data_IF_048234536425
#
_entry.id   IF_048234536425
#
_cell.length_a   1.000
_cell.length_b   1.000
_cell.length_c   1.000
_cell.angle_alpha   90.00
_cell.angle_beta   90.00
_cell.angle_gamma   90.00
#
_symmetry.space_group_name_H-M   'P 1'
#
loop_
_entity.id
_entity.type
_entity.pdbx_description
1 polymer ?
#
# COMPACT_ATOMS: atom_id res chain seq x y z
N UNK A 1 -5.98 -18.28 11.38
CA UNK A 1 -6.04 -18.02 13.06
C UNK A 1 -5.89 -16.71 12.97
N UNK A 2 -5.83 -15.93 12.05
CA UNK A 2 -5.83 -14.46 12.57
C UNK A 2 -6.80 -13.79 11.64
N UNK A 3 -7.05 -14.25 10.33
CA UNK A 3 -8.45 -13.65 9.61
C UNK A 3 -9.27 -13.39 9.99
N UNK A 4 -10.00 -14.36 10.91
CA UNK A 4 -11.37 -14.54 11.67
C UNK A 4 -11.57 -12.77 12.87
N UNK A 5 -10.21 -12.78 13.65
CA UNK A 5 -10.10 -11.61 14.66
C UNK A 5 -10.14 -10.49 14.00
N UNK A 6 -9.26 -10.51 12.86
CA UNK A 6 -8.93 -9.18 11.61
C UNK A 6 -10.68 -8.61 11.14
N UNK A 7 -11.23 -9.53 10.78
CA UNK A 7 -13.01 -9.34 10.41
C UNK A 7 -13.77 -8.83 11.17
N UNK A 8 -13.66 -9.32 12.95
CA UNK A 8 -14.16 -9.17 13.71
C UNK A 8 -13.65 -7.94 14.27
N UNK A 9 -12.43 -7.12 13.79
CA UNK A 9 -11.79 -5.73 14.48
C UNK A 9 -11.44 -6.27 16.28
N UNK A 10 -11.02 -7.45 16.26
CA UNK A 10 -10.40 -7.72 17.78
C UNK A 10 -8.36 -7.37 17.51
N UNK A 11 -8.06 -7.24 16.19
CA UNK A 11 -6.90 -7.46 16.05
C UNK A 11 -6.98 -6.12 14.70
N UNK A 12 -5.93 -4.94 15.05
CA UNK A 12 -5.79 -3.96 13.62
C UNK A 12 -4.57 -4.33 13.53
N UNK A 13 -4.58 -4.20 12.45
CA UNK A 13 -3.03 -4.59 11.65
C UNK A 13 -2.62 -3.23 10.49
N UNK A 14 -1.37 -3.20 9.99
CA UNK A 14 -0.59 -2.25 9.37
C UNK A 14 0.38 -2.90 8.53
N UNK A 15 0.52 -3.04 7.30
CA UNK A 15 1.75 -3.58 6.23
C UNK A 15 3.04 -2.87 6.50
N UNK A 16 3.67 -3.13 7.01
CA UNK A 16 4.81 -2.65 7.55
C UNK A 16 6.05 -3.13 6.45
N UNK A 17 6.05 -2.36 5.40
CA UNK A 17 7.28 -2.65 4.29
C UNK A 17 8.47 -2.03 4.42
N UNK A 18 8.14 -0.72 3.64
CA UNK A 18 8.90 0.37 3.30
C UNK A 18 9.86 0.89 4.71
N UNK A 19 11.23 1.16 4.52
CA UNK A 19 12.26 1.58 5.07
C UNK A 19 12.30 3.04 4.97
N UNK A 20 12.89 3.34 5.97
CA UNK A 20 13.20 4.88 5.62
C UNK A 20 14.79 5.04 4.90
N UNK A 21 15.26 3.51 4.44
CA UNK A 21 16.67 3.48 3.52
C UNK A 21 15.81 3.00 1.88
N UNK A 22 15.12 2.39 2.12
CA UNK A 22 14.14 1.70 1.16
C UNK A 22 13.01 1.66 1.55
N UNK A 23 12.22 2.62 -0.14
CA UNK A 23 10.80 2.25 -0.56
C UNK A 23 10.87 1.52 -2.18
N UNK A 24 10.95 1.93 -2.76
CA UNK A 24 10.68 1.28 -4.48
C UNK A 24 11.84 0.18 -4.51
N UNK A 25 13.12 0.17 -3.73
CA UNK A 25 14.09 -1.13 -3.89
C UNK A 25 13.80 -2.06 -3.13
N UNK A 26 12.76 -2.88 -2.83
CA UNK A 26 12.31 -4.15 -2.12
C UNK A 26 13.49 -4.94 -1.41
N UNK A 27 13.92 -5.67 -2.83
CA UNK A 27 14.94 -6.18 -2.36
C UNK A 27 16.29 -5.71 -1.45
N UNK A 28 16.21 -4.38 -1.72
CA UNK A 28 16.96 -3.58 -0.38
C UNK A 28 16.92 -3.06 0.74
N UNK A 29 15.47 -4.02 1.40
CA UNK A 29 15.35 -3.96 3.12
C UNK A 29 16.38 -4.46 4.10
N UNK A 30 16.16 -4.00 5.24
CA UNK A 30 17.68 -4.19 5.59
C UNK A 30 17.16 -5.11 7.44
N UNK A 31 15.88 -5.11 7.62
CA UNK A 31 15.04 -5.75 8.62
C UNK A 31 15.65 -7.34 8.13
N UNK A 32 15.52 -7.92 9.10
CA UNK A 32 16.10 -9.34 9.25
C UNK A 32 14.85 -9.99 10.01
N UNK A 33 15.07 -11.21 9.83
CA UNK A 33 14.12 -12.58 9.94
C UNK A 33 15.11 -13.36 10.27
N UNK A 34 16.04 -13.55 11.27
CA UNK A 34 16.91 -14.87 11.60
C UNK A 34 15.92 -16.27 11.82
N UNK A 35 16.36 -17.51 11.31
CA UNK A 35 15.56 -18.09 11.75
C UNK A 35 16.61 -19.03 12.98
N UNK A 36 15.97 -19.47 14.12
CA UNK A 36 16.54 -20.33 15.17
C UNK A 36 16.34 -21.32 15.47
N UNK A 37 16.93 -22.03 14.93
CA UNK A 37 16.15 -24.12 15.26
C UNK A 37 16.14 -24.49 16.44
N UNK A 38 16.59 -23.71 17.46
CA UNK A 38 16.58 -24.08 18.69
C UNK A 38 15.61 -24.25 19.68
N UNK A 39 14.54 -22.84 19.37
CA UNK A 39 13.66 -22.56 19.59
C UNK A 39 12.22 -22.83 18.84
N UNK A 40 12.59 -23.08 17.66
CA UNK A 40 11.03 -22.98 16.28
C UNK A 40 11.07 -21.61 16.33
N UNK A 41 11.45 -20.60 16.20
CA UNK A 41 11.67 -19.17 16.43
C UNK A 41 12.41 -18.00 15.16
N UNK A 42 11.64 -16.93 14.53
CA UNK A 42 12.47 -16.17 13.98
C UNK A 42 12.80 -14.86 15.05
N UNK A 43 14.02 -14.54 14.48
CA UNK A 43 14.51 -13.37 15.63
C UNK A 43 14.65 -11.92 14.59
N UNK A 44 13.34 -11.30 14.41
CA UNK A 44 12.95 -10.16 14.14
C UNK A 44 14.15 -9.07 14.44
N UNK A 45 14.75 -8.29 13.73
CA UNK A 45 15.70 -7.53 14.49
C UNK A 45 16.31 -5.89 12.84
N UNK A 46 16.33 -5.18 13.49
CA UNK A 46 16.32 -3.83 12.85
C UNK A 46 17.93 -3.40 13.25
N UNK A 47 18.78 -3.81 11.87
CA UNK A 47 20.42 -3.59 12.53
C UNK A 47 20.62 -1.71 11.99
N UNK A 48 20.28 -1.37 11.58
CA UNK A 48 20.36 0.24 11.44
C UNK A 48 18.88 0.98 11.31
N UNK A 49 19.57 2.53 11.75
CA UNK A 49 18.38 3.50 11.59
C UNK A 49 17.87 3.52 10.17
N UNK A 50 18.71 3.11 9.23
CA UNK A 50 18.00 3.07 8.04
C UNK A 50 17.25 1.78 7.57
N UNK A 51 16.98 0.97 8.37
CA UNK A 51 16.27 -0.22 8.41
C UNK A 51 14.73 -0.05 8.85
N UNK A 52 14.86 0.89 10.04
CA UNK A 52 13.49 1.63 10.72
C UNK A 52 12.43 1.24 9.44
N UNK A 53 11.11 0.72 9.95
CA UNK A 53 9.81 1.07 9.01
C UNK A 53 9.78 2.11 9.47
N UNK A 54 9.25 2.65 7.56
CA UNK A 54 8.57 3.89 7.89
C UNK A 54 7.42 4.12 6.86
N UNK A 55 6.58 4.79 7.22
CA UNK A 55 5.28 5.19 6.30
C UNK A 55 4.56 4.29 6.82
N UNK A 56 4.43 3.35 6.96
CA UNK A 56 3.31 2.18 7.24
C UNK A 56 2.14 3.14 7.87
N UNK A 57 0.86 3.10 7.06
CA UNK A 57 -0.45 4.06 7.55
C UNK A 57 -0.64 2.87 8.70
N UNK A 58 -1.01 3.32 9.73
CA UNK A 58 -2.05 2.77 11.31
C UNK A 58 -1.30 2.63 12.08
N UNK A 59 0.48 2.33 11.79
CA UNK A 59 1.62 2.01 12.28
C UNK A 59 1.76 2.72 13.97
N UNK A 60 1.88 4.34 13.60
CA UNK A 60 2.50 5.19 14.31
C UNK A 60 1.27 5.16 16.14
N UNK A 61 0.30 4.36 16.05
CA UNK A 61 -0.40 4.52 17.21
C UNK A 61 -1.78 3.67 17.40
N UNK A 62 -2.34 3.02 15.92
CA UNK A 62 -3.69 2.49 15.81
C UNK A 62 -3.65 0.95 15.87
N UNK A 63 -2.10 0.52 15.16
CA UNK A 63 -2.01 -0.79 14.34
C UNK A 63 -1.74 -1.91 16.07
N UNK A 64 -1.97 -2.59 16.48
CA UNK A 64 -2.01 -3.62 17.63
C UNK A 64 -0.77 -5.17 16.90
N UNK A 65 -1.33 -5.29 15.57
CA UNK A 65 -0.30 -6.32 14.86
C UNK A 65 0.18 -6.03 13.58
N UNK A 66 1.57 -6.06 12.69
CA UNK A 66 1.93 -6.07 11.72
C UNK A 66 2.18 -7.16 10.81
N UNK A 67 1.78 -7.00 9.36
CA UNK A 67 2.58 -7.48 8.49
C UNK A 67 4.24 -6.96 8.02
N UNK A 68 5.34 -7.77 8.99
CA UNK A 68 6.42 -7.44 8.67
C UNK A 68 7.12 -7.73 7.51
N UNK A 69 7.80 -7.02 6.69
CA UNK A 69 8.36 -7.63 5.79
C UNK A 69 10.29 -7.49 5.90
N UNK A 70 10.62 -8.44 5.81
CA UNK A 70 12.14 -8.70 5.98
C UNK A 70 12.83 -9.67 5.58
N UNK A 71 14.59 -9.60 5.75
CA UNK A 71 14.76 -10.61 5.08
C UNK A 71 15.11 -11.58 5.36
N UNK A 72 14.60 -12.89 4.93
CA UNK A 72 14.77 -14.20 5.59
C UNK A 72 16.29 -14.74 6.03
N UNK A 73 16.55 -15.07 7.01
CA UNK A 73 18.11 -15.66 7.14
C UNK A 73 18.14 -16.86 7.95
N UNK A 74 18.47 -18.15 7.24
CA UNK A 74 18.94 -18.77 7.71
C UNK A 74 20.20 -19.81 7.17
N UNK A 75 20.69 -20.48 8.67
CA UNK A 75 22.35 -20.70 8.63
C UNK A 75 22.90 -19.68 7.46
N UNK A 76 22.88 -18.33 8.30
CA UNK A 76 24.10 -17.57 7.52
C UNK A 76 22.96 -16.90 6.16
N UNK A 77 22.53 -17.69 5.76
CA UNK A 77 21.99 -18.02 4.39
C UNK A 77 20.68 -16.91 4.29
N UNK A 78 21.18 -15.99 3.19
CA UNK A 78 20.32 -15.07 2.64
C UNK A 78 18.82 -15.30 1.96
N UNK A 79 17.43 -15.87 1.67
CA UNK A 79 16.64 -15.90 1.22
C UNK A 79 15.48 -14.90 0.60
N UNK A 80 15.93 -14.32 0.81
CA UNK A 80 15.36 -12.54 0.28
C UNK A 80 14.29 -12.41 1.53
N UNK A 81 13.43 -11.45 0.91
CA UNK A 81 12.14 -10.66 1.50
C UNK A 81 11.11 -11.38 1.85
N UNK A 82 11.07 -11.42 3.01
CA UNK A 82 9.53 -13.10 3.69
C UNK A 82 8.50 -11.74 4.32
N UNK A 83 7.45 -12.20 4.88
CA UNK A 83 6.25 -11.54 5.90
C UNK A 83 5.91 -12.29 6.58
N UNK A 84 5.98 -11.80 7.69
CA UNK A 84 5.87 -12.13 8.87
C UNK A 84 4.66 -11.42 10.06
N UNK A 85 3.62 -11.96 10.35
CA UNK A 85 2.22 -11.18 11.13
C UNK A 85 2.89 -11.68 12.20
N UNK A 86 2.84 -10.41 12.99
CA UNK A 86 3.50 -10.20 14.73
C UNK A 86 2.54 -9.28 15.48
N UNK A 87 2.70 -9.59 16.63
CA UNK A 87 1.38 -8.63 17.49
C UNK A 87 2.89 -7.76 17.90
N UNK A 88 2.55 -6.39 17.82
CA UNK A 88 3.29 -5.23 18.15
C UNK A 88 3.18 -4.59 19.34
N UNK A 89 1.48 -4.39 19.82
CA UNK A 89 1.09 -4.19 20.68
C UNK A 89 0.45 -5.05 21.72
N UNK A 90 0.50 -4.84 23.17
CA UNK A 90 -0.55 -5.60 23.84
C UNK A 90 -2.10 -5.46 23.44
N UNK A 91 -3.19 -6.33 23.55
CA UNK A 91 -4.15 -6.06 22.44
C UNK A 91 -5.13 -4.96 23.67
N UNK A 92 -5.02 -5.48 24.87
CA UNK A 92 -6.02 -4.62 25.97
C UNK A 92 -5.67 -3.45 26.83
N UNK A 93 -4.01 -3.45 26.86
CA UNK A 93 -3.49 -2.03 27.13
C UNK A 93 -2.87 -1.07 26.38
N UNK A 94 -3.37 -1.79 24.79
CA UNK A 94 -2.36 -0.66 23.78
C UNK A 94 -0.66 -0.17 23.66
N UNK A 95 -0.34 -1.11 24.75
CA UNK A 95 1.36 -0.68 25.00
C UNK A 95 2.22 -1.42 24.48
N UNK A 96 2.98 -0.94 23.30
CA UNK A 96 4.30 -1.65 22.67
C UNK A 96 4.93 -2.77 23.53
N UNK A 97 5.01 -3.85 22.85
CA UNK A 97 5.69 -4.98 23.14
C UNK A 97 7.08 -4.88 23.36
N UNK A 98 7.59 -5.63 24.59
CA UNK A 98 9.21 -5.54 24.85
C UNK A 98 9.97 -5.70 23.67
N UNK A 99 11.02 -4.33 23.23
CA UNK A 99 11.66 -5.01 22.49
C UNK A 99 11.24 -4.49 21.25
N UNK A 100 10.49 -3.53 21.05
CA UNK A 100 9.28 -2.80 19.99
C UNK A 100 9.45 -1.37 20.31
N UNK A 101 10.11 -0.72 19.04
CA UNK A 101 10.13 1.13 19.53
C UNK A 101 9.56 1.33 18.39
N UNK A 102 8.07 2.34 18.39
CA UNK A 102 7.34 3.04 17.33
C UNK A 102 6.75 3.82 17.90
N UNK A 103 6.22 5.05 16.37
CA UNK A 103 5.72 6.49 16.74
C UNK A 103 5.14 6.55 15.14
N UNK A 104 4.54 8.26 15.61
CA UNK A 104 4.40 8.61 14.55
C UNK A 104 5.59 9.49 13.42
N UNK A 105 5.36 9.45 12.63
CA UNK A 105 6.27 10.25 11.95
C UNK A 105 6.18 11.53 11.74
N UNK A 106 5.02 11.94 12.23
CA UNK A 106 5.01 13.45 11.97
C UNK A 106 3.79 14.17 10.69
N UNK A 107 3.90 15.52 10.81
CA UNK A 107 2.82 16.14 9.88
C UNK A 107 3.16 16.24 8.54
N UNK A 108 2.29 15.82 7.53
CA UNK A 108 2.44 15.63 6.48
C UNK A 108 1.69 16.88 5.71
N UNK A 109 1.89 16.98 4.15
CA UNK A 109 1.39 18.21 3.21
C UNK A 109 -0.37 17.71 3.35
N UNK A 110 -0.96 16.80 3.24
CA UNK A 110 -2.15 15.86 3.76
C UNK A 110 -2.08 14.48 4.76
N UNK A 111 -3.38 13.59 4.58
CA UNK A 111 -3.50 13.04 5.41
C UNK A 111 -2.88 12.74 6.89
N UNK A 112 -2.95 13.99 7.28
CA UNK A 112 -2.82 14.16 8.77
C UNK A 112 -3.96 12.94 9.50
N UNK A 113 -4.50 13.03 9.02
CA UNK A 113 -5.75 11.61 10.19
C UNK A 113 -4.85 10.21 10.17
N UNK A 114 -3.84 10.13 9.41
CA UNK A 114 -3.58 8.30 9.15
C UNK A 114 -1.95 9.07 10.47
N UNK A 115 -2.08 8.40 11.14
CA UNK A 115 -0.68 8.29 11.51
C UNK A 115 0.43 6.97 11.35
N UNK A 116 0.90 7.62 10.03
CA UNK A 116 1.96 7.01 9.29
C UNK A 116 2.72 6.90 10.57
N UNK A 117 3.79 5.79 10.57
CA UNK A 117 4.40 5.30 11.61
C UNK A 117 6.19 5.05 10.76
N UNK A 118 6.92 4.51 12.17
CA UNK A 118 8.09 4.67 12.08
C UNK A 118 8.14 3.63 13.13
N UNK A 119 8.30 2.31 12.91
CA UNK A 119 9.17 1.33 14.12
C UNK A 119 10.26 -0.04 13.87
N UNK A 120 11.10 0.32 14.67
CA UNK A 120 12.03 -0.73 14.71
C UNK A 120 12.00 -2.16 16.27
N UNK A 121 12.66 -2.99 16.02
CA UNK A 121 12.59 -4.26 16.36
C UNK A 121 14.03 -4.40 17.33
N UNK A 122 14.22 -4.51 18.69
CA UNK A 122 15.39 -5.50 19.17
C UNK A 122 14.96 -6.60 19.57
N UNK A 123 15.68 -7.41 18.39
CA UNK A 123 15.94 -8.88 18.37
C UNK A 123 14.13 -9.35 18.96
N UNK A 124 13.25 -9.48 18.46
CA UNK A 124 12.18 -9.81 18.97
C UNK A 124 11.91 -11.06 18.33
N UNK A 125 11.21 -12.63 18.98
CA UNK A 125 11.32 -13.67 18.65
C UNK A 125 9.88 -13.91 18.66
N UNK A 126 9.36 -14.52 17.59
CA UNK A 126 8.03 -14.33 17.10
C UNK A 126 7.86 -16.06 16.41
N UNK A 127 7.25 -17.26 17.17
CA UNK A 127 7.07 -18.72 16.32
C UNK A 127 7.35 -18.77 14.88
N UNK A 128 7.70 -19.96 14.46
CA UNK A 128 7.87 -20.05 13.00
C UNK A 128 6.49 -20.04 12.41
N UNK A 129 5.39 -20.56 12.58
CA UNK A 129 4.00 -20.16 12.43
C UNK A 129 3.68 -18.83 11.68
N UNK A 130 4.18 -17.92 11.98
CA UNK A 130 3.88 -16.42 12.07
C UNK A 130 4.46 -16.26 11.03
N UNK A 131 5.32 -16.73 9.62
CA UNK A 131 5.38 -16.51 8.68
C UNK A 131 4.51 -16.04 7.47
N UNK A 132 3.89 -15.80 6.56
CA UNK A 132 3.43 -16.26 5.84
C UNK A 132 3.40 -17.48 4.81
N UNK A 133 2.94 -18.56 5.03
CA UNK A 133 3.82 -19.74 4.17
C UNK A 133 2.51 -20.15 3.14
N UNK A 134 2.15 -19.67 2.30
CA UNK A 134 1.41 -19.81 1.29
C UNK A 134 2.30 -20.06 0.30
N UNK A 135 3.00 -19.27 -0.14
CA UNK A 135 3.66 -19.46 -1.59
C UNK A 135 5.41 -19.79 -1.16
N UNK A 136 6.02 -19.78 0.11
CA UNK A 136 7.32 -20.39 0.76
C UNK A 136 7.02 -20.47 1.85
N UNK A 137 7.60 -21.59 2.59
CA UNK A 137 7.83 -22.17 3.86
C UNK A 137 9.28 -22.61 4.40
N UNK A 138 9.60 -22.67 5.76
CA UNK A 138 10.60 -23.28 6.60
C UNK A 138 10.04 -23.85 7.11
N UNK A 139 10.35 -25.25 7.00
CA UNK A 139 10.02 -26.22 8.12
C UNK A 139 10.94 -26.16 9.63
N UNK A 140 11.12 -27.41 10.07
CA UNK A 140 11.36 -27.11 11.88
C UNK A 140 13.04 -27.34 11.74
N UNK A 141 13.27 -28.02 10.33
CA UNK A 141 14.91 -28.41 10.22
C UNK A 141 15.46 -27.28 9.56
N UNK A 142 15.04 -26.13 9.13
CA UNK A 142 15.32 -25.13 8.55
C UNK A 142 15.09 -24.86 6.98
N UNK A 143 14.57 -26.05 6.35
CA UNK A 143 14.70 -25.82 4.71
C UNK A 143 13.51 -24.92 4.42
N UNK A 144 14.40 -23.87 3.35
CA UNK A 144 13.21 -23.82 2.95
C UNK A 144 12.93 -23.84 1.45
N UNK A 145 11.54 -23.73 1.00
CA UNK A 145 10.93 -24.10 0.24
C UNK A 145 9.87 -23.22 -0.67
N UNK A 146 10.09 -22.69 -1.66
CA UNK A 146 9.63 -21.72 -2.92
C UNK A 146 8.07 -23.26 -3.20
N UNK A 147 7.13 -22.44 -3.07
CA UNK A 147 5.51 -23.20 -3.19
C UNK A 147 4.98 -22.85 -4.37
N UNK A 148 4.64 -23.20 -5.83
CA UNK A 148 3.97 -22.87 -6.49
C UNK A 148 4.42 -21.82 -7.82
N UNK A 149 3.93 -20.78 -8.12
CA UNK A 149 4.53 -19.95 -9.44
C UNK A 149 4.17 -18.52 -8.56
N UNK A 150 5.31 -17.66 -7.79
CA UNK A 150 5.73 -16.63 -7.14
C UNK A 150 5.08 -15.47 -8.15
N UNK A 151 4.98 -15.23 -9.43
CA UNK A 151 4.20 -14.70 -10.28
C UNK A 151 2.80 -14.70 -9.88
N UNK A 152 1.98 -15.22 -8.80
CA UNK A 152 0.61 -15.06 -8.20
C UNK A 152 0.76 -13.55 -7.67
N UNK A 153 1.86 -13.47 -6.97
CA UNK A 153 2.00 -12.59 -6.16
C UNK A 153 1.84 -10.77 -6.43
N UNK A 154 2.31 -10.68 -7.97
CA UNK A 154 2.10 -9.80 -8.57
C UNK A 154 0.56 -9.62 -8.78
N UNK A 155 -0.71 -10.04 -8.56
CA UNK A 155 -1.80 -10.13 -8.51
C UNK A 155 -2.34 -8.88 -7.43
N UNK A 156 -1.80 -9.21 -6.18
CA UNK A 156 -2.12 -8.10 -5.28
C UNK A 156 -1.68 -6.58 -5.93
N UNK A 157 -0.36 -6.72 -6.12
CA UNK A 157 0.39 -5.12 -6.45
C UNK A 157 -0.62 -4.45 -7.66
N UNK A 158 -0.76 -5.19 -8.72
CA UNK A 158 -2.02 -5.20 -9.66
C UNK A 158 -3.30 -4.71 -9.46
N UNK A 159 -4.08 -5.31 -8.28
CA UNK A 159 -5.27 -4.86 -7.94
C UNK A 159 -5.22 -3.90 -6.95
N UNK A 160 -4.35 -3.28 -6.29
CA UNK A 160 -4.20 -2.10 -5.62
C UNK A 160 -3.78 -1.20 -6.85
N UNK A 161 -3.05 -1.13 -7.74
CA UNK A 161 -2.91 -0.46 -8.99
C UNK A 161 -4.30 0.22 -9.56
N UNK A 162 -5.16 -0.44 -9.95
CA UNK A 162 -6.30 -0.27 -10.52
C UNK A 162 -7.56 0.07 -9.09
N UNK A 163 -6.75 0.05 -8.23
CA UNK A 163 -7.57 1.08 -7.54
C UNK A 163 -7.36 2.69 -7.42
N UNK A 164 -5.95 2.64 -7.89
CA UNK A 164 -5.46 3.74 -8.05
C UNK A 164 -5.68 4.89 -9.43
N UNK A 165 -5.76 3.80 -10.16
CA UNK A 165 -6.38 4.34 -11.39
C UNK A 165 -7.86 5.00 -10.71
N UNK A 166 -8.52 3.93 -10.33
CA UNK A 166 -10.25 4.44 -9.91
C UNK A 166 -10.05 5.74 -8.80
N UNK A 167 -9.03 5.92 -7.77
CA UNK A 167 -8.71 7.12 -6.77
C UNK A 167 -8.40 8.19 -7.71
N UNK A 168 -7.81 8.31 -9.10
CA UNK A 168 -7.42 9.28 -9.91
C UNK A 168 -8.60 10.44 -10.59
N UNK A 169 -9.26 9.37 -11.19
CA UNK A 169 -10.90 9.69 -11.96
C UNK A 169 -11.33 10.45 -10.85
N UNK A 170 -12.03 9.90 -9.86
CA UNK A 170 -12.52 10.10 -8.66
C UNK A 170 -12.59 11.39 -7.59
N UNK A 171 -11.23 11.44 -7.88
CA UNK A 171 -10.57 12.89 -7.07
C UNK A 171 -10.45 13.80 -8.16
N UNK A 172 -10.13 13.46 -9.62
CA UNK A 172 -10.20 15.03 -10.02
C UNK A 172 -11.70 15.50 -10.95
N UNK A 173 -12.39 14.36 -10.97
CA UNK A 173 -14.18 14.67 -11.09
C UNK A 173 -14.30 15.19 -10.24
N UNK A 174 -13.90 15.29 -8.67
CA UNK A 174 -14.53 16.34 -7.33
C UNK A 174 -13.84 17.46 -8.10
N UNK A 175 -12.86 17.44 -8.03
CA UNK A 175 -12.03 19.36 -8.34
C UNK A 175 -12.26 19.61 -9.37
N UNK A 176 -12.77 19.09 -10.79
CA UNK A 176 -13.00 19.73 -11.79
C UNK A 176 -15.19 20.35 -11.55
N UNK A 177 -15.78 19.40 -10.57
CA UNK A 177 -17.41 19.80 -10.20
C UNK A 177 -16.92 21.28 -9.70
N UNK A 178 -16.28 21.07 -8.79
CA UNK A 178 -16.03 22.63 -7.57
C UNK A 178 -15.73 23.43 -8.79
N UNK A 179 -14.61 23.18 -9.29
CA UNK A 179 -13.87 24.42 -10.57
C UNK A 179 -15.17 24.99 -11.50
N UNK A 180 -15.81 23.75 -12.09
CA UNK A 180 -16.91 24.46 -13.23
C UNK A 180 -18.21 24.66 -12.63
N UNK A 181 -18.47 24.31 -11.76
CA UNK A 181 -19.72 24.87 -10.72
C UNK A 181 -19.94 26.26 -10.53
N UNK A 182 -18.33 26.52 -9.73
CA UNK A 182 -17.55 27.81 -9.56
C UNK A 182 -17.62 28.75 -10.35
N UNK A 183 -16.96 28.50 -11.81
CA UNK A 183 -16.68 29.32 -12.83
C UNK A 183 -18.11 29.20 -13.60
N UNK A 184 -19.13 28.68 -13.41
CA UNK A 184 -20.73 29.22 -14.07
C UNK A 184 -20.83 30.37 -13.32
N UNK A 185 -20.93 30.68 -12.21
CA UNK A 185 -21.38 31.34 -11.11
C UNK A 185 -20.59 32.53 -10.62
N UNK A 186 -19.60 32.43 -10.66
CA UNK A 186 -18.82 33.44 -10.50
C UNK A 186 -18.59 33.99 -12.02
N UNK A 187 -19.01 35.53 -11.52
CA UNK A 187 -18.79 36.64 -12.71
C UNK A 187 -17.37 37.41 -12.41
N UNK A 188 -16.61 37.63 -13.29
CA UNK A 188 -15.78 38.70 -13.21
C UNK A 188 -15.34 39.62 -14.90
N UNK A 189 -15.05 40.92 -14.37
CA UNK A 189 -14.53 41.58 -15.78
C UNK A 189 -16.27 41.72 -16.69
N UNK A 190 -16.00 43.21 -17.30
CA UNK A 190 -16.92 43.21 -18.32
C UNK A 190 -16.60 42.59 -19.86
N UNK A 191 -17.93 42.66 -20.46
CA UNK A 191 -18.01 42.16 -21.71
C UNK A 191 -17.42 43.78 -22.47
N UNK A 192 -16.61 43.32 -23.76
CA UNK A 192 -15.99 44.23 -24.72
C UNK A 192 -17.05 45.57 -25.39
N UNK A 193 -18.46 44.72 -25.22
CA UNK A 193 -19.45 45.68 -25.73
C UNK A 193 -20.24 46.87 -25.13
N UNK A 194 -19.37 47.13 -24.13
CA UNK A 194 -19.86 48.00 -22.81
C UNK A 194 -20.96 47.99 -21.77
N UNK A 195 -21.49 46.58 -21.73
CA UNK A 195 -22.93 46.45 -20.65
C UNK A 195 -21.81 46.79 -19.26
N UNK A 196 -22.60 46.64 -18.45
CA UNK A 196 -22.37 47.08 -17.36
C UNK A 196 -22.33 45.56 -16.17
N UNK A 197 -22.78 44.45 -16.91
CA UNK A 197 -23.07 43.35 -16.59
C UNK A 197 -21.30 42.69 -16.50
N UNK A 198 -20.88 41.72 -15.69
CA UNK A 198 -19.97 41.00 -15.27
C UNK A 198 -20.25 39.48 -15.88
N UNK A 199 -19.35 39.20 -16.78
CA UNK A 199 -19.94 38.00 -17.78
C UNK A 199 -19.43 36.22 -16.57
N UNK A 200 -19.50 35.38 -16.78
CA UNK A 200 -18.71 34.54 -15.84
C UNK A 200 -18.09 34.27 -16.44
N UNK A 201 -17.15 33.51 -15.74
CA UNK A 201 -15.52 33.38 -16.12
C UNK A 201 -15.39 32.02 -16.82
N UNK A 202 -16.55 31.48 -16.95
CA UNK A 202 -16.67 30.28 -17.90
C UNK A 202 -16.71 30.47 -19.23
N UNK A 203 -17.53 31.44 -19.35
CA UNK A 203 -17.14 32.15 -21.01
C UNK A 203 -15.82 32.52 -21.47
N UNK A 204 -14.70 32.65 -20.24
CA UNK A 204 -13.49 33.19 -21.41
C UNK A 204 -12.35 31.98 -21.76
N UNK A 205 -12.65 31.39 -23.42
CA UNK A 205 -11.91 30.57 -23.57
C UNK A 205 -10.39 29.99 -23.02
N UNK A 206 -9.95 31.31 -22.20
CA UNK A 206 -8.66 30.83 -21.51
C UNK A 206 -9.13 30.26 -20.81
N UNK A 207 -10.11 30.35 -19.61
CA UNK A 207 -10.90 29.37 -18.95
C UNK A 207 -11.65 28.32 -19.01
N UNK A 208 -12.17 27.76 -20.59
CA UNK A 208 -12.19 26.44 -20.65
C UNK A 208 -11.20 25.58 -21.37
N UNK A 209 -10.12 26.39 -21.95
CA UNK A 209 -9.27 25.83 -22.16
C UNK A 209 -8.13 25.03 -20.95
N UNK A 210 -8.46 25.49 -19.94
CA UNK A 210 -7.77 25.32 -18.81
C UNK A 210 -9.00 23.71 -17.99
N UNK A 211 -10.12 23.79 -17.98
CA UNK A 211 -11.07 22.88 -17.54
C UNK A 211 -11.47 21.88 -18.20
N UNK A 212 -12.05 22.26 -19.49
CA UNK A 212 -12.90 21.10 -20.42
C UNK A 212 -11.54 20.11 -21.03
N UNK A 213 -10.46 20.00 -21.37
CA UNK A 213 -9.60 19.00 -21.68
C UNK A 213 -9.24 17.67 -20.42
N UNK A 214 -9.21 18.98 -18.85
CA UNK A 214 -9.45 17.97 -17.96
C UNK A 214 -10.38 17.07 -17.47
N UNK A 215 -11.57 17.73 -17.86
CA UNK A 215 -12.77 17.29 -18.04
C UNK A 215 -12.67 15.94 -18.88
N UNK A 216 -12.45 15.74 -19.98
CA UNK A 216 -12.47 15.13 -21.21
C UNK A 216 -11.89 13.67 -20.21
N UNK A 217 -10.34 14.13 -20.10
CA UNK A 217 -9.24 13.25 -19.27
C UNK A 217 -10.20 12.46 -18.37
N UNK A 218 -11.30 12.92 -17.14
CA UNK A 218 -11.22 12.63 -16.21
C UNK A 218 -12.52 11.48 -16.92
N UNK A 219 -13.00 11.18 -17.77
CA UNK A 219 -14.75 10.31 -17.92
C UNK A 219 -13.33 9.00 -19.72
N UNK A 220 -11.86 9.96 -19.93
CA UNK A 220 -11.26 8.63 -20.84
C UNK A 220 -10.43 8.00 -19.54
N UNK A 221 -9.79 8.09 -17.94
CA UNK A 221 -9.40 7.67 -17.02
C UNK A 221 -10.83 6.80 -16.13
N UNK A 222 -12.31 6.88 -16.53
CA UNK A 222 -13.04 6.36 -15.76
C UNK A 222 -13.12 5.52 -16.62
N UNK A 223 -13.39 5.18 -18.18
CA UNK A 223 -13.56 4.06 -18.84
C UNK A 223 -12.17 3.44 -18.97
N UNK A 224 -10.96 3.74 -18.95
CA UNK A 224 -9.89 3.06 -18.79
C UNK A 224 -9.54 2.47 -17.59
N UNK A 225 -10.31 2.72 -16.05
CA UNK A 225 -10.48 1.44 -15.00
C UNK A 225 -11.59 0.90 -15.22
N UNK A 226 -12.77 1.06 -15.64
CA UNK A 226 -13.76 0.17 -15.97
C UNK A 226 -13.30 -1.25 -16.84
N UNK A 227 -12.39 -0.72 -17.80
CA UNK A 227 -11.61 -1.97 -18.74
C UNK A 227 -10.87 -2.81 -18.04
N UNK A 228 -9.83 -1.80 -17.19
CA UNK A 228 -8.72 -2.48 -16.66
C UNK A 228 -9.23 -3.19 -15.35
N UNK A 229 -10.59 -3.07 -14.73
CA UNK A 229 -11.21 -4.12 -14.06
C UNK A 229 -11.94 -5.41 -14.27
N UNK A 230 -12.39 -5.14 -15.38
CA UNK A 230 -12.80 -6.14 -16.57
C UNK A 230 -11.67 -7.02 -16.63
N UNK A 231 -10.66 -6.83 -17.42
CA UNK A 231 -9.95 -7.59 -17.69
C UNK A 231 -8.78 -8.05 -16.56
N UNK A 232 -8.61 -7.93 -14.85
CA UNK A 232 -7.97 -8.19 -13.89
C UNK A 232 -9.33 -9.16 -13.58
N UNK A 233 -10.33 -8.62 -13.40
CA UNK A 233 -11.82 -9.65 -13.41
C UNK A 233 -11.24 -11.54 -13.90
N UNK A 234 -11.05 -11.16 -15.47
CA UNK A 234 -11.02 -11.86 -16.28
C UNK A 234 -9.88 -12.93 -15.98
N UNK A 235 -8.54 -11.94 -15.66
CA UNK A 235 -6.95 -12.80 -15.25
C UNK A 235 -7.48 -13.29 -14.03
N UNK A 236 -8.18 -12.87 -13.08
CA UNK A 236 -8.12 -13.94 -11.69
C UNK A 236 -9.20 -15.30 -12.42
N UNK A 237 -9.96 -15.27 -12.86
CA UNK A 237 -10.58 -16.34 -13.25
C UNK A 237 -10.16 -18.01 -14.26
N UNK A 238 -8.77 -16.71 -15.15
CA UNK A 238 -7.45 -17.74 -15.62
C UNK A 238 -6.68 -18.17 -14.71
N UNK A 239 -6.57 -17.64 -13.70
CA UNK A 239 -5.59 -18.10 -12.31
C UNK A 239 -6.10 -18.96 -11.84
N UNK A 240 -7.35 -19.15 -11.64
CA UNK A 240 -8.07 -20.51 -10.91
C UNK A 240 -8.17 -21.49 -11.32
N UNK A 241 -7.84 -21.05 -12.87
CA UNK A 241 -7.60 -22.39 -13.93
C UNK A 241 -6.52 -22.76 -13.97
N UNK A 242 -5.29 -22.67 -13.17
CA UNK A 242 -3.73 -22.53 -13.84
C UNK A 242 -3.12 -21.76 -14.37
N UNK A 243 -3.90 -21.31 -15.56
CA UNK A 243 -2.92 -20.20 -16.79
C UNK A 243 -2.86 -18.66 -16.36
N UNK A 244 -1.32 -18.56 -15.92
CA UNK A 244 -0.81 -17.61 -15.75
C UNK A 244 0.09 -16.46 -16.51
N UNK A 245 -0.61 -16.86 -18.31
CA UNK A 245 0.07 -16.41 -19.44
C UNK A 245 0.06 -14.91 -19.27
N UNK A 246 -0.99 -14.74 -18.66
CA UNK A 246 -1.71 -12.77 -18.69
C UNK A 246 -1.20 -11.95 -17.69
N UNK A 247 -0.55 -12.64 -16.98
CA UNK A 247 0.48 -11.92 -15.79
C UNK A 247 1.20 -11.35 -16.10
N UNK A 248 2.44 -11.25 -16.95
CA UNK A 248 3.32 -10.29 -17.38
C UNK A 248 2.43 -9.11 -17.85
N UNK A 249 1.61 -8.98 -19.58
CA UNK A 249 0.81 -8.32 -20.22
C UNK A 249 0.01 -7.38 -18.89
N UNK A 250 -0.57 -7.98 -17.79
CA UNK A 250 -1.49 -7.03 -16.88
C UNK A 250 -0.64 -6.54 -16.00
N UNK A 251 0.55 -6.97 -15.51
CA UNK A 251 1.73 -6.01 -14.77
C UNK A 251 1.92 -5.08 -15.12
N UNK A 252 2.67 -5.24 -16.93
CA UNK A 252 2.90 -4.28 -17.76
C UNK A 252 1.64 -2.74 -17.63
N UNK A 253 0.86 -3.34 -18.16
CA UNK A 253 -0.64 -2.24 -18.71
C UNK A 253 -1.09 -1.76 -16.90
N UNK A 254 -0.76 -2.10 -15.85
CA UNK A 254 -0.90 -1.96 -14.76
C UNK A 254 0.03 -0.55 -13.73
N UNK A 255 1.19 -0.91 -14.00
CA UNK A 255 2.19 0.07 -13.50
C UNK A 255 2.07 1.10 -14.02
#
# INVERSE_FOLDING_TARGET
MWLKDAKMLRIHGCYAQTELGHGSNVPGLETTATFDKTTDEFVINTPTITAFKFWPGELGKFATHAIVFARLIIDEKDYGIQSFLMQIRDVKTHRLLSGIVAGDIGPKYGFNMKDNGYMAFNHIRIPRNHMLNRYAEVDREGNYRELGNLKILYTVMQSIRILIVRMAFTTLAKGLTIAIRYAIVRTQFKDKHGSNEERPIMDYLTHQFKLIPLLSQTYAFMFVCRRLQNEFASLKKKIKQGDLSEIGLMHTISS
#
